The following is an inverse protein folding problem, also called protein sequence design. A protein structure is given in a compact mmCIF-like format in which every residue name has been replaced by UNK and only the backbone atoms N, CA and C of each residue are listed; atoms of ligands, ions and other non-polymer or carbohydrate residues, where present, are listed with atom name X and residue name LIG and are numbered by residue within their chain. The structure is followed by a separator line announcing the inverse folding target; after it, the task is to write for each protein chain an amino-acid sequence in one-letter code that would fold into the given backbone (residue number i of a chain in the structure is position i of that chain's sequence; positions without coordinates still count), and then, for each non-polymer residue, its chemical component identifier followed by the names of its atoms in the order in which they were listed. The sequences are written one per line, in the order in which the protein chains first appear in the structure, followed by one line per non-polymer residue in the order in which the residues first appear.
data_IF_479820582176
#
_entry.id   IF_479820582176
#
_cell.length_a   1.000
_cell.length_b   1.000
_cell.length_c   1.000
_cell.angle_alpha   90.00
_cell.angle_beta   90.00
_cell.angle_gamma   90.00
#
_symmetry.space_group_name_H-M   'P 1'
#
loop_
_entity.id
_entity.type
_entity.pdbx_description
1 polymer ?
#
# COMPACT_ATOMS: atom_id res chain seq x y z
N UNK A 1 30.39 -13.16 -34.29
CA UNK A 1 29.16 -12.19 -34.33
C UNK A 1 28.95 -12.67 -33.02
N UNK A 2 29.58 -11.39 -32.15
CA UNK A 2 28.74 -11.65 -30.24
C UNK A 2 27.36 -10.82 -30.67
N UNK A 3 26.49 -11.83 -30.05
CA UNK A 3 24.94 -11.51 -30.11
C UNK A 3 24.63 -10.27 -29.26
N UNK A 4 24.79 -9.25 -29.18
CA UNK A 4 24.34 -8.49 -28.48
C UNK A 4 22.92 -8.90 -27.52
N UNK A 5 23.34 -9.15 -26.40
CA UNK A 5 22.28 -9.91 -25.20
C UNK A 5 21.74 -8.41 -25.42
N UNK A 6 20.90 -8.07 -25.69
CA UNK A 6 19.70 -6.68 -25.14
C UNK A 6 19.48 -7.01 -24.25
N UNK A 7 19.61 -6.22 -23.10
CA UNK A 7 19.50 -6.00 -21.53
C UNK A 7 17.82 -5.53 -21.93
N UNK A 8 16.97 -6.83 -22.12
CA UNK A 8 15.88 -6.23 -22.81
C UNK A 8 14.90 -7.22 -21.61
N UNK A 9 13.65 -6.08 -22.05
CA UNK A 9 12.38 -6.19 -21.86
C UNK A 9 11.78 -6.99 -20.68
N UNK A 10 12.66 -6.59 -19.02
CA UNK A 10 12.28 -6.95 -17.94
C UNK A 10 11.41 -6.11 -17.40
N UNK A 11 9.93 -6.47 -17.53
CA UNK A 11 8.64 -5.74 -16.75
C UNK A 11 9.15 -5.75 -15.38
N UNK A 12 9.25 -4.62 -14.94
CA UNK A 12 9.26 -4.64 -13.19
C UNK A 12 8.60 -4.27 -12.57
N UNK A 13 7.63 -5.33 -11.91
CA UNK A 13 6.51 -4.59 -10.55
C UNK A 13 7.16 -4.29 -9.39
N UNK A 14 7.09 -2.62 -9.33
CA UNK A 14 7.56 -2.51 -8.32
C UNK A 14 6.24 -1.92 -7.30
N UNK A 15 6.57 -2.60 -6.50
CA UNK A 15 5.59 -2.91 -4.96
C UNK A 15 6.60 -1.98 -4.06
N UNK A 16 5.55 -0.66 -3.76
CA UNK A 16 6.33 0.16 -2.44
C UNK A 16 6.07 -0.25 -1.30
N UNK A 17 6.03 -1.40 -0.57
CA UNK A 17 5.72 -2.16 0.61
C UNK A 17 6.35 -3.53 0.41
N UNK A 18 6.86 -3.57 2.02
CA UNK A 18 7.68 -4.84 2.06
C UNK A 18 7.15 -6.28 1.47
N UNK A 19 8.21 -7.05 1.26
CA UNK A 19 8.05 -8.49 0.94
C UNK A 19 6.97 -8.97 1.96
N UNK A 20 6.47 -10.35 1.00
CA UNK A 20 5.32 -10.45 1.64
C UNK A 20 3.44 -9.67 2.50
N UNK A 21 3.48 -8.47 1.86
CA UNK A 21 2.95 -7.87 2.54
C UNK A 21 1.31 -8.08 1.28
N UNK A 22 0.47 -8.10 1.52
CA UNK A 22 -0.75 -8.02 0.45
C UNK A 22 -0.10 -7.92 -0.93
N UNK A 23 0.33 -6.53 -1.10
CA UNK A 23 0.51 -5.74 -2.55
C UNK A 23 1.57 -6.36 -3.23
N UNK A 24 2.52 -7.29 -2.71
CA UNK A 24 3.61 -7.88 -2.74
C UNK A 24 3.03 -9.45 -2.98
N UNK A 25 2.20 -10.07 -2.54
CA UNK A 25 1.86 -11.23 -2.38
C UNK A 25 0.47 -11.30 -4.29
N UNK A 26 0.04 -10.08 -3.92
CA UNK A 26 -0.86 -9.42 -5.23
C UNK A 26 0.32 -9.28 -6.53
N UNK A 27 1.16 -8.95 -6.73
CA UNK A 27 1.88 -9.09 -7.57
C UNK A 27 2.71 -10.14 -8.13
N UNK A 28 3.27 -10.91 -7.32
CA UNK A 28 3.72 -12.22 -7.56
C UNK A 28 2.39 -13.37 -8.05
N UNK A 29 1.48 -12.86 -7.41
CA UNK A 29 0.21 -13.75 -7.93
C UNK A 29 0.39 -13.40 -9.75
N UNK A 30 0.21 -12.08 -9.82
CA UNK A 30 -0.28 -11.68 -11.45
C UNK A 30 0.97 -11.97 -12.14
N UNK A 31 2.73 -11.67 -11.87
CA UNK A 31 3.64 -11.72 -12.58
C UNK A 31 3.74 -12.71 -13.83
N UNK A 32 3.70 -14.37 -13.26
CA UNK A 32 3.69 -15.44 -13.88
C UNK A 32 2.81 -15.45 -15.66
N UNK A 33 1.39 -14.45 -15.00
CA UNK A 33 0.26 -14.77 -15.77
C UNK A 33 0.48 -13.21 -17.08
N UNK A 34 1.25 -12.57 -16.60
CA UNK A 34 1.66 -11.46 -17.11
C UNK A 34 3.20 -11.68 -18.18
N UNK A 35 4.03 -12.53 -17.62
CA UNK A 35 5.16 -12.78 -18.24
C UNK A 35 4.90 -13.93 -19.32
N UNK A 36 3.92 -14.79 -19.68
CA UNK A 36 2.65 -15.45 -20.24
C UNK A 36 2.53 -14.62 -21.44
N UNK A 37 1.58 -13.49 -21.15
CA UNK A 37 0.56 -12.60 -22.15
C UNK A 37 2.16 -11.35 -23.16
N UNK A 38 3.04 -11.42 -22.05
CA UNK A 38 3.51 -10.25 -22.55
C UNK A 38 4.91 -11.18 -23.36
N UNK A 39 5.26 -11.98 -23.42
CA UNK A 39 6.37 -12.98 -23.90
C UNK A 39 7.88 -12.11 -23.19
N UNK A 40 7.63 -11.39 -22.13
CA UNK A 40 8.94 -11.35 -21.23
C UNK A 40 9.13 -11.64 -20.04
N UNK A 41 10.00 -11.13 -19.30
CA UNK A 41 10.42 -11.57 -17.64
C UNK A 41 9.57 -10.34 -17.40
N UNK A 42 8.94 -11.01 -16.34
CA UNK A 42 8.29 -10.31 -15.23
C UNK A 42 9.19 -10.07 -13.82
N UNK A 43 9.44 -9.80 -13.39
CA UNK A 43 10.12 -9.41 -11.66
C UNK A 43 9.29 -8.54 -10.99
N UNK A 44 9.39 -8.98 -9.90
CA UNK A 44 8.66 -7.67 -8.20
C UNK A 44 10.07 -7.78 -7.47
N UNK A 45 9.76 -6.23 -7.66
CA UNK A 45 10.85 -5.49 -6.64
C UNK A 45 10.13 -4.30 -5.67
N UNK A 46 10.40 -5.01 -4.72
CA UNK A 46 10.06 -3.99 -3.97
C UNK A 46 10.52 -3.24 -3.22
N UNK A 47 10.35 -1.94 -2.93
CA UNK A 47 11.19 -0.73 -2.45
C UNK A 47 9.82 -0.10 -1.67
N UNK A 48 9.83 -0.47 -0.52
CA UNK A 48 9.25 0.21 0.83
C UNK A 48 10.17 1.27 1.30
N UNK A 49 9.16 2.25 2.13
CA UNK A 49 9.70 3.34 2.87
C UNK A 49 8.57 4.63 2.45
N UNK A 50 8.30 5.05 3.69
CA UNK A 50 7.60 6.50 4.00
C UNK A 50 6.54 6.01 3.74
N UNK A 51 5.31 5.44 3.71
CA UNK A 51 4.07 5.05 3.36
C UNK A 51 3.97 4.63 1.76
N UNK A 52 5.03 3.97 0.94
CA UNK A 52 5.33 3.93 -0.46
C UNK A 52 5.49 5.04 -0.95
N UNK A 53 6.08 6.42 -0.65
CA UNK A 53 6.38 7.13 -1.64
C UNK A 53 7.94 6.59 -2.13
N UNK A 54 8.78 6.41 -1.72
CA UNK A 54 10.01 5.83 -2.26
C UNK A 54 9.53 4.98 -3.55
N UNK A 55 8.89 3.92 -3.36
CA UNK A 55 8.72 3.12 -4.90
C UNK A 55 7.69 3.63 -5.71
N UNK A 56 6.73 4.59 -5.45
CA UNK A 56 6.37 5.57 -6.54
C UNK A 56 6.98 6.27 -6.96
N UNK A 57 7.89 7.06 -6.22
CA UNK A 57 8.59 8.43 -7.05
C UNK A 57 9.49 7.84 -7.98
N UNK A 58 10.43 6.52 -7.26
CA UNK A 58 10.94 5.38 -8.20
C UNK A 58 10.42 5.39 -9.77
N UNK A 59 8.93 4.78 -9.56
CA UNK A 59 8.17 4.69 -11.00
C UNK A 59 7.60 6.07 -11.57
N UNK A 60 7.81 7.22 -10.89
CA UNK A 60 7.52 8.17 -11.58
C UNK A 60 8.48 8.64 -12.80
N UNK A 61 9.71 8.87 -11.83
CA UNK A 61 11.08 9.06 -12.84
C UNK A 61 11.57 8.23 -13.84
N UNK A 62 11.19 6.64 -13.26
CA UNK A 62 11.40 5.57 -14.73
C UNK A 62 10.91 6.50 -16.13
N UNK A 63 12.13 5.38 -17.16
CA UNK A 63 11.15 5.89 -18.41
C UNK A 63 9.85 5.37 -18.99
N UNK A 64 9.09 6.19 -19.74
CA UNK A 64 7.63 6.06 -19.73
C UNK A 64 7.64 4.89 -20.99
N UNK A 65 8.50 4.26 -20.60
CA UNK A 65 8.08 3.08 -21.81
C UNK A 65 6.88 1.78 -21.66
N UNK A 66 6.67 1.69 -20.61
CA UNK A 66 5.79 0.43 -20.54
C UNK A 66 6.26 -0.64 -19.33
N UNK A 67 7.92 -0.52 -19.16
CA UNK A 67 8.28 -1.39 -18.11
C UNK A 67 8.51 -1.20 -17.18
N UNK A 68 8.70 -0.75 -16.24
CA UNK A 68 8.49 0.07 -14.85
C UNK A 68 6.67 0.02 -14.53
N UNK A 69 6.28 -0.78 -13.89
CA UNK A 69 5.02 -0.89 -13.21
C UNK A 69 5.37 -0.52 -11.54
N UNK A 70 3.79 0.32 -11.26
CA UNK A 70 3.63 0.40 -10.17
C UNK A 70 2.47 -0.37 -9.69
N UNK A 71 2.75 -1.41 -8.62
CA UNK A 71 1.60 -2.08 -8.07
C UNK A 71 1.24 -1.34 -6.88
N UNK A 72 0.04 -0.06 -7.10
CA UNK A 72 0.17 0.93 -5.93
C UNK A 72 -1.10 0.50 -4.81
N UNK A 73 -1.74 1.31 -4.29
CA UNK A 73 -3.06 1.01 -3.90
C UNK A 73 -3.42 2.54 -3.42
N UNK A 74 -4.29 2.45 -2.76
CA UNK A 74 -4.94 3.88 -2.25
C UNK A 74 -4.35 4.88 -1.15
N UNK A 75 -3.30 4.32 -0.30
CA UNK A 75 -2.15 5.16 0.20
C UNK A 75 -1.54 5.89 -0.41
N UNK A 76 -0.88 5.60 -1.67
CA UNK A 76 -0.11 5.89 -2.93
C UNK A 76 -0.66 7.06 -3.54
N UNK A 77 -1.68 6.64 -4.26
CA UNK A 77 -2.39 7.01 -5.03
C UNK A 77 -3.11 8.23 -4.77
N UNK A 78 -3.89 7.67 -3.47
CA UNK A 78 -5.32 8.88 -3.00
C UNK A 78 -4.54 9.88 -1.82
N UNK A 79 -4.41 8.60 -0.63
CA UNK A 79 -4.16 9.53 0.37
C UNK A 79 -3.25 10.25 0.64
N UNK A 80 -1.93 10.04 0.43
CA UNK A 80 -0.59 10.54 0.21
C UNK A 80 -0.82 11.69 -0.17
N UNK A 81 -1.39 12.49 -0.69
CA UNK A 81 -1.15 13.72 -2.07
C UNK A 81 -2.18 14.43 -0.71
N UNK A 82 -2.92 13.81 -0.12
CA UNK A 82 -3.84 14.62 0.76
C UNK A 82 -3.29 14.88 2.59
N UNK A 83 -2.64 13.77 2.45
CA UNK A 83 -1.52 13.68 3.79
C UNK A 83 -0.45 14.31 4.27
N UNK A 84 0.34 14.19 3.00
CA UNK A 84 1.75 15.29 2.54
C UNK A 84 1.53 16.28 2.06
N UNK A 85 2.47 17.67 2.45
CA UNK A 85 2.54 18.72 1.92
C UNK A 85 3.07 18.32 0.69
N UNK A 86 4.29 17.78 0.84
CA UNK A 86 5.20 17.54 -0.47
C UNK A 86 5.32 16.48 -0.67
N UNK A 87 5.33 15.84 -1.65
CA UNK A 87 5.32 15.06 -2.49
C UNK A 87 6.55 14.97 -3.63
N UNK A 88 7.36 13.77 -3.79
CA UNK A 88 8.41 14.42 -5.20
C UNK A 88 7.89 13.66 -6.13
N UNK A 89 6.40 13.28 -6.31
CA UNK A 89 5.79 13.34 -7.35
C UNK A 89 4.58 13.62 -7.53
N UNK A 90 4.09 13.66 -9.02
CA UNK A 90 2.05 13.74 -8.58
C UNK A 90 1.17 12.64 -9.28
N UNK A 91 0.61 12.21 -8.32
CA UNK A 91 -0.03 10.49 -8.41
C UNK A 91 -0.71 11.10 -9.78
N UNK A 92 -1.16 12.21 -10.35
CA UNK A 92 -2.11 12.15 -11.37
C UNK A 92 -1.54 12.47 -12.39
N UNK A 93 -0.36 12.89 -12.50
CA UNK A 93 0.59 13.47 -13.84
C UNK A 93 1.84 12.59 -13.86
N UNK A 94 2.14 12.09 -13.44
CA UNK A 94 3.37 10.99 -12.95
C UNK A 94 2.73 9.44 -13.44
N UNK A 95 1.83 9.24 -12.41
CA UNK A 95 1.91 7.87 -12.41
C UNK A 95 0.03 7.33 -13.33
N UNK A 96 0.69 7.28 -14.84
CA UNK A 96 -1.14 6.83 -15.70
C UNK A 96 -1.07 5.32 -15.03
N UNK A 97 -2.47 5.32 -14.69
CA UNK A 97 -3.68 4.08 -14.24
C UNK A 97 -3.74 3.07 -15.59
N UNK A 98 -3.68 1.53 -15.47
CA UNK A 98 -3.06 0.86 -16.16
C UNK A 98 -4.28 0.11 -15.87
N UNK A 99 -4.43 -0.83 -14.42
CA UNK A 99 -5.49 -1.30 -14.67
C UNK A 99 -5.66 -2.10 -12.79
N UNK A 100 -7.05 -1.91 -12.66
CA UNK A 100 -7.46 -2.39 -11.53
C UNK A 100 -7.30 -3.58 -11.44
N UNK A 101 -6.20 -4.44 -10.16
CA UNK A 101 -5.90 -5.97 -10.14
C UNK A 101 -6.91 -6.39 -9.03
N UNK A 102 -7.62 -5.95 -7.95
CA UNK A 102 -8.30 -6.43 -7.03
C UNK A 102 -8.86 -4.86 -6.04
N UNK A 103 -9.15 -5.81 -5.09
CA UNK A 103 -9.74 -5.06 -3.92
C UNK A 103 -9.50 -5.36 -2.81
N UNK A 104 -9.17 -4.68 -1.95
CA UNK A 104 -8.35 -5.23 -0.53
C UNK A 104 -9.45 -4.57 0.41
N UNK A 105 -9.83 -5.72 1.28
CA UNK A 105 -10.59 -4.73 2.53
C UNK A 105 -9.95 -4.89 3.42
N UNK A 106 -10.27 -3.89 4.60
CA UNK A 106 -9.41 -3.51 5.94
C UNK A 106 -10.39 -3.86 7.00
N UNK A 107 -9.43 -4.96 7.90
CA UNK A 107 -10.31 -5.68 8.83
C UNK A 107 -9.75 -5.02 10.23
N UNK A 108 -10.57 -4.83 11.05
CA UNK A 108 -9.83 -4.38 12.30
C UNK A 108 -9.80 -5.42 13.34
N UNK A 109 -8.87 -5.54 13.76
CA UNK A 109 -8.44 -6.91 14.83
C UNK A 109 -8.26 -6.33 16.75
N UNK A 110 -8.58 -7.21 17.09
CA UNK A 110 -8.46 -7.22 19.08
C UNK A 110 -7.38 -8.04 19.23
N UNK A 111 -6.92 -7.88 20.16
CA UNK A 111 -6.10 -8.58 21.16
C UNK A 111 -7.28 -9.87 21.72
N UNK A 112 -6.90 -10.93 21.78
CA UNK A 112 -8.08 -12.18 22.22
C UNK A 112 -8.10 -11.49 23.66
N UNK A 113 -7.21 -10.87 24.33
CA UNK A 113 -7.39 -10.62 25.74
C UNK A 113 -8.04 -9.71 26.34
N UNK A 114 -8.86 -9.35 24.91
CA UNK A 114 -9.90 -8.02 25.73
C UNK A 114 -11.63 -8.42 25.58
N UNK A 115 -12.25 -8.07 26.01
CA UNK A 115 -13.57 -8.16 26.31
C UNK A 115 -14.18 -7.71 24.93
N UNK A 116 -13.39 -7.39 23.71
CA UNK A 116 -14.11 -6.88 22.32
C UNK A 116 -14.36 -8.14 21.40
N UNK A 117 -16.11 -8.26 21.19
CA UNK A 117 -16.01 -9.07 20.39
C UNK A 117 -17.03 -8.19 19.32
N UNK A 118 -17.15 -6.94 19.26
CA UNK A 118 -17.99 -6.29 18.09
C UNK A 118 -17.49 -4.85 17.99
N UNK A 119 -17.53 -3.92 16.96
CA UNK A 119 -17.46 -3.00 16.95
C UNK A 119 -18.41 -1.78 18.15
N UNK A 120 -19.34 -2.14 18.47
CA UNK A 120 -19.72 -1.44 19.80
C UNK A 120 -18.94 -2.20 21.15
N UNK A 121 -18.91 -3.37 21.24
CA UNK A 121 -18.07 -3.57 22.86
C UNK A 121 -16.72 -2.58 22.51
N UNK A 122 -15.84 -2.49 21.67
CA UNK A 122 -14.83 -1.59 21.29
C UNK A 122 -15.16 -0.23 21.84
N UNK A 123 -16.19 0.62 20.87
CA UNK A 123 -16.66 1.61 21.16
C UNK A 123 -16.86 1.79 22.78
N UNK A 124 -17.53 1.32 23.25
CA UNK A 124 -18.04 0.92 24.82
C UNK A 124 -16.74 1.04 25.48
N UNK A 125 -15.11 0.00 25.67
CA UNK A 125 -14.79 0.09 26.12
C UNK A 125 -13.51 0.96 26.00
N UNK A 126 -13.56 1.71 25.08
CA UNK A 126 -12.78 2.89 24.73
C UNK A 126 -12.86 3.66 25.18
N UNK A 127 -14.30 4.37 25.52
CA UNK A 127 -14.91 5.43 26.04
C UNK A 127 -14.82 5.29 27.91
N UNK A 128 -14.98 3.85 28.23
CA UNK A 128 -14.98 3.70 29.63
C UNK A 128 -13.23 3.02 29.93
N UNK A 129 -12.65 3.45 29.26
CA UNK A 129 -11.02 3.23 29.40
C UNK A 129 -10.10 4.28 28.36
N UNK A 130 -10.53 5.93 28.39
CA UNK A 130 -9.66 6.88 27.47
C UNK A 130 -8.34 6.31 27.87
N UNK A 131 -7.57 6.61 26.59
CA UNK A 131 -6.21 6.60 26.17
C UNK A 131 -5.53 5.43 26.81
N UNK A 132 -6.24 4.40 27.09
CA UNK A 132 -5.28 2.79 27.56
C UNK A 132 -5.53 1.89 26.03
N UNK A 133 -6.59 1.68 25.32
CA UNK A 133 -6.57 1.47 23.66
C UNK A 133 -5.10 2.07 22.81
N UNK A 134 -4.05 1.15 22.21
CA UNK A 134 -3.97 1.81 21.49
C UNK A 134 -3.95 1.11 20.00
N UNK A 135 -3.33 1.36 18.94
CA UNK A 135 -3.88 0.88 17.64
C UNK A 135 -2.84 1.09 16.65
N UNK A 136 -2.17 -0.20 16.42
CA UNK A 136 -1.17 0.14 15.10
C UNK A 136 -1.75 0.53 13.83
N UNK A 137 -1.00 1.04 12.67
CA UNK A 137 -1.77 0.89 11.07
C UNK A 137 -0.16 0.86 10.42
N UNK A 138 -0.34 -0.10 9.14
CA UNK A 138 1.02 -0.29 8.55
C UNK A 138 0.93 0.48 7.29
N UNK A 139 0.04 1.57 7.24
CA UNK A 139 0.11 2.36 5.96
C UNK A 139 -1.20 3.83 6.45
N UNK A 140 -0.87 4.55 5.65
CA UNK A 140 -2.23 5.80 5.55
C UNK A 140 -3.22 5.83 5.45
N UNK A 141 -3.72 4.39 4.91
CA UNK A 141 -4.98 3.94 4.11
C UNK A 141 -5.66 3.44 5.51
N UNK A 142 -4.90 2.87 6.17
CA UNK A 142 -6.07 2.27 7.85
C UNK A 142 -5.72 3.50 8.69
N UNK A 143 -4.28 3.92 8.70
CA UNK A 143 -4.83 5.16 9.33
C UNK A 143 -5.76 5.98 9.47
N UNK A 144 -5.83 6.28 8.25
CA UNK A 144 -7.40 7.53 7.82
C UNK A 144 -8.31 6.66 8.25
N UNK A 145 -8.55 5.11 8.26
CA UNK A 145 -9.87 4.13 8.30
C UNK A 145 -10.14 4.63 10.00
N UNK A 146 -8.78 4.65 10.95
CA UNK A 146 -8.83 3.95 12.39
C UNK A 146 -9.37 5.73 12.71
N UNK A 147 -8.61 6.60 12.27
CA UNK A 147 -8.95 8.11 12.74
C UNK A 147 -10.37 8.58 12.52
N UNK A 148 -10.79 8.18 11.10
CA UNK A 148 -12.24 8.38 10.63
C UNK A 148 -13.02 7.65 11.92
N UNK A 149 -12.81 6.19 12.36
CA UNK A 149 -13.51 5.50 13.28
C UNK A 149 -13.56 6.49 15.05
N UNK A 150 -12.25 7.15 15.05
CA UNK A 150 -11.93 7.73 16.23
C UNK A 150 -13.17 8.88 16.11
N UNK A 151 -13.20 9.32 15.29
CA UNK A 151 -13.85 10.75 15.17
C UNK A 151 -15.49 10.40 15.21
N UNK A 152 -15.48 9.66 14.41
CA UNK A 152 -17.27 9.12 14.36
C UNK A 152 -18.09 8.43 15.62
N UNK A 153 -17.29 7.51 16.44
CA UNK A 153 -17.29 7.04 17.23
C UNK A 153 -16.83 8.01 18.95
N UNK A 154 -16.33 8.83 18.73
CA UNK A 154 -16.41 9.95 19.68
C UNK A 154 -15.04 9.37 20.55
N UNK A 155 -14.36 8.46 20.65
CA UNK A 155 -13.49 7.50 21.09
C UNK A 155 -11.90 8.37 21.38
N UNK A 156 -10.94 7.91 21.97
CA UNK A 156 -10.10 7.92 22.23
C UNK A 156 -8.71 6.86 22.14
N UNK A 157 -8.14 6.74 20.99
CA UNK A 157 -7.09 5.37 20.84
C UNK A 157 -5.48 5.98 20.41
N UNK A 158 -4.42 5.81 21.57
CA UNK A 158 -3.15 5.95 21.01
C UNK A 158 -2.60 5.41 19.95
N UNK A 159 -2.44 6.08 19.03
CA UNK A 159 -1.23 5.72 18.14
C UNK A 159 -0.20 5.18 17.89
N UNK A 160 -0.08 3.99 17.58
CA UNK A 160 1.54 3.57 17.67
C UNK A 160 1.87 3.20 16.21
N UNK A 161 3.03 4.25 15.53
CA UNK A 161 3.79 4.08 14.25
C UNK A 161 4.03 2.88 13.99
N UNK A 162 4.45 2.36 13.04
CA UNK A 162 5.37 0.61 12.38
C UNK A 162 5.98 1.06 11.18
#
# INVERSE_FOLDING_TARGET
MASSAHAEDVVRLVVPFAAGSYTDNVARLVAPGMAKHLKKNVIVENRAGANGIIGADFVARAKPDGLTLLVGGASVNTINPSVYKNLPFDPEQDLLPVARIGVLPFMLLTHPGLPIHSVADLIQYAKDNPDKLAYGTPNTATLVGTETLKQKAGIKLLSVPY
#
